data_IF_555182216283
#
_entry.id   IF_555182216283
#
_cell.length_a   1.000
_cell.length_b   1.000
_cell.length_c   1.000
_cell.angle_alpha   90.00
_cell.angle_beta   90.00
_cell.angle_gamma   90.00
#
_symmetry.space_group_name_H-M   'P 1'
#
loop_
_entity.id
_entity.type
_entity.pdbx_description
1 polymer ?
#
# COMPACT_ATOMS: atom_id res chain seq x y z
N UNK A 1 -41.04 8.30 -30.72
CA UNK A 1 -40.52 9.21 -32.07
C UNK A 1 -38.91 9.45 -31.83
N UNK A 2 -38.03 9.14 -32.80
CA UNK A 2 -36.88 9.43 -32.46
C UNK A 2 -36.53 11.33 -32.53
N UNK A 3 -36.13 11.67 -31.26
CA UNK A 3 -35.35 12.57 -31.04
C UNK A 3 -34.55 12.86 -32.14
N UNK A 4 -34.10 14.15 -32.54
CA UNK A 4 -32.29 14.62 -33.18
C UNK A 4 -31.72 14.39 -31.93
N UNK A 5 -30.43 13.48 -31.82
CA UNK A 5 -29.68 14.02 -30.89
C UNK A 5 -29.21 15.44 -31.13
N UNK A 6 -28.76 15.88 -30.06
CA UNK A 6 -27.90 17.31 -29.66
C UNK A 6 -26.53 17.49 -28.78
N UNK A 7 -25.94 17.73 -29.06
CA UNK A 7 -24.69 18.25 -28.28
C UNK A 7 -24.67 19.59 -27.99
N UNK A 8 -24.12 19.54 -26.06
CA UNK A 8 -24.07 20.78 -25.57
C UNK A 8 -22.65 21.03 -25.76
N UNK A 9 -22.67 23.10 -25.69
CA UNK A 9 -20.94 23.57 -26.04
C UNK A 9 -20.00 22.77 -25.01
N UNK A 10 -20.42 21.98 -23.98
CA UNK A 10 -19.82 22.38 -22.85
C UNK A 10 -19.78 20.49 -22.98
N UNK A 11 -19.16 19.80 -24.16
CA UNK A 11 -19.56 18.55 -23.42
C UNK A 11 -18.68 17.44 -22.99
N UNK A 12 -18.73 16.10 -22.83
CA UNK A 12 -17.98 15.41 -22.31
C UNK A 12 -17.04 15.09 -23.23
N UNK A 13 -15.36 15.09 -22.77
CA UNK A 13 -14.05 14.75 -23.66
C UNK A 13 -14.78 13.30 -24.58
N UNK A 14 -14.50 13.29 -25.64
CA UNK A 14 -13.66 12.06 -26.72
C UNK A 14 -15.51 12.21 -26.74
N UNK A 15 -16.37 12.39 -26.73
CA UNK A 15 -18.10 12.00 -26.86
C UNK A 15 -18.58 12.57 -28.26
N UNK A 16 -18.83 12.14 -29.20
CA UNK A 16 -19.40 13.05 -30.79
C UNK A 16 -20.69 11.95 -30.88
N UNK A 17 -21.35 12.25 -31.41
CA UNK A 17 -22.49 12.42 -32.53
C UNK A 17 -22.40 11.66 -34.28
N UNK A 18 -22.11 10.87 -33.97
CA UNK A 18 -21.82 9.60 -35.20
C UNK A 18 -23.07 9.82 -36.16
N UNK A 19 -22.67 9.95 -37.16
CA UNK A 19 -24.02 9.94 -38.52
C UNK A 19 -23.49 8.09 -39.23
N UNK A 20 -24.64 7.35 -39.15
CA UNK A 20 -24.05 5.85 -39.97
C UNK A 20 -24.27 6.19 -41.88
N UNK A 21 -24.93 7.31 -42.09
CA UNK A 21 -24.97 7.60 -43.49
C UNK A 21 -23.50 8.53 -44.05
N UNK A 22 -23.71 9.02 -43.69
CA UNK A 22 -22.21 9.97 -44.38
C UNK A 22 -20.87 9.74 -43.87
N UNK A 23 -20.66 9.01 -42.66
CA UNK A 23 -19.91 8.86 -42.05
C UNK A 23 -19.05 9.92 -40.89
N UNK A 24 -19.58 10.97 -41.14
CA UNK A 24 -18.86 12.25 -40.34
C UNK A 24 -19.41 12.05 -38.73
N UNK A 25 -18.06 12.57 -38.04
CA UNK A 25 -18.46 12.82 -36.35
C UNK A 25 -18.38 14.37 -36.23
N UNK A 26 -19.80 14.33 -35.33
CA UNK A 26 -20.23 16.12 -35.12
C UNK A 26 -19.90 15.86 -33.95
N UNK A 27 -19.15 17.55 -33.67
CA UNK A 27 -18.78 17.17 -32.28
C UNK A 27 -19.38 18.71 -31.38
N UNK A 28 -20.03 19.34 -32.15
CA UNK A 28 -21.07 19.84 -32.06
C UNK A 28 -21.97 20.18 -32.59
N UNK A 29 -23.41 20.65 -32.21
CA UNK A 29 -24.46 20.60 -32.96
C UNK A 29 -25.14 21.99 -33.20
N UNK A 30 -25.09 22.71 -32.69
CA UNK A 30 -24.97 24.54 -32.96
C UNK A 30 -24.25 25.30 -32.33
N UNK A 31 -23.35 26.25 -32.38
CA UNK A 31 -22.40 27.18 -32.40
C UNK A 31 -22.93 28.62 -32.18
N UNK A 32 -22.66 29.63 -31.48
CA UNK A 32 -23.12 30.79 -31.51
C UNK A 32 -21.74 31.36 -32.06
N UNK A 33 -21.84 32.05 -33.22
CA UNK A 33 -20.08 32.97 -33.72
C UNK A 33 -20.82 34.32 -34.14
N UNK A 34 -19.42 35.24 -33.83
CA UNK A 34 -19.75 36.30 -34.11
C UNK A 34 -19.19 37.35 -35.76
N UNK A 35 -20.31 36.92 -36.30
CA UNK A 35 -19.74 37.47 -37.82
C UNK A 35 -20.45 39.04 -38.41
N UNK A 36 -19.18 39.77 -38.61
CA UNK A 36 -19.82 41.09 -38.59
C UNK A 36 -20.29 42.01 -37.74
N UNK A 37 -20.28 42.06 -36.36
CA UNK A 37 -20.98 42.54 -35.36
C UNK A 37 -21.89 41.99 -35.03
N UNK A 38 -22.50 40.88 -35.27
CA UNK A 38 -24.14 40.13 -35.14
C UNK A 38 -23.56 39.03 -34.84
N UNK A 39 -24.61 38.23 -33.54
CA UNK A 39 -24.05 36.91 -32.85
C UNK A 39 -25.32 35.65 -34.14
N UNK A 40 -24.52 35.08 -34.44
CA UNK A 40 -25.07 33.90 -36.26
C UNK A 40 -24.87 32.69 -34.96
N UNK A 41 -25.96 31.60 -35.18
CA UNK A 41 -26.50 30.56 -35.03
C UNK A 41 -25.47 29.93 -36.57
N UNK A 42 -24.37 29.20 -36.04
CA UNK A 42 -24.04 28.21 -36.87
C UNK A 42 -24.54 26.80 -36.71
N UNK A 43 -24.09 25.87 -37.83
CA UNK A 43 -24.78 24.13 -37.60
C UNK A 43 -23.28 23.57 -38.46
N UNK A 44 -23.21 21.89 -37.74
CA UNK A 44 -22.16 21.46 -38.96
C UNK A 44 -22.90 21.08 -40.27
N UNK A 45 -22.31 21.38 -41.10
CA UNK A 45 -23.16 20.42 -42.85
C UNK A 45 -22.87 18.83 -42.65
N UNK A 46 -23.64 18.52 -43.15
CA UNK A 46 -23.80 17.32 -43.66
C UNK A 46 -22.26 16.76 -45.14
N UNK A 47 -21.98 15.52 -44.52
CA UNK A 47 -20.76 15.19 -45.65
C UNK A 47 -20.76 15.06 -46.58
N UNK A 48 -22.51 14.00 -47.25
CA UNK A 48 -22.65 14.30 -48.82
C UNK A 48 -24.02 14.85 -48.90
N UNK A 49 -24.23 15.60 -48.35
CA UNK A 49 -25.63 16.81 -48.98
C UNK A 49 -25.42 17.98 -48.78
N UNK A 50 -24.62 18.44 -47.90
CA UNK A 50 -23.47 19.76 -47.51
C UNK A 50 -24.79 20.51 -46.93
N UNK A 51 -26.25 20.36 -46.67
CA UNK A 51 -27.13 20.40 -46.05
C UNK A 51 -26.91 20.56 -43.99
N UNK A 52 -27.90 21.14 -43.25
CA UNK A 52 -27.32 21.69 -42.19
C UNK A 52 -27.76 20.51 -41.18
N UNK A 53 -26.77 20.21 -40.28
CA UNK A 53 -27.27 18.86 -39.58
C UNK A 53 -29.18 19.19 -39.13
N UNK A 54 -29.46 20.32 -38.26
CA UNK A 54 -30.85 20.17 -38.28
C UNK A 54 -32.10 19.79 -39.11
N UNK A 55 -31.73 19.55 -40.62
CA UNK A 55 -32.23 19.22 -41.93
C UNK A 55 -31.72 17.85 -42.32
N UNK A 56 -30.72 17.09 -41.86
CA UNK A 56 -30.47 15.96 -41.92
C UNK A 56 -31.76 14.62 -42.35
N UNK A 57 -32.05 14.02 -43.33
CA UNK A 57 -33.51 13.24 -43.23
C UNK A 57 -33.36 11.95 -42.34
N UNK A 58 -31.70 11.44 -42.19
CA UNK A 58 -31.50 10.28 -41.75
C UNK A 58 -31.11 10.39 -39.96
N UNK A 59 -31.75 11.64 -39.35
CA UNK A 59 -31.10 11.94 -37.81
C UNK A 59 -31.08 10.58 -36.86
N UNK A 60 -32.10 9.96 -37.57
CA UNK A 60 -32.56 8.35 -36.69
C UNK A 60 -31.49 7.75 -36.73
N UNK A 61 -30.70 7.75 -37.66
CA UNK A 61 -29.46 6.91 -37.93
C UNK A 61 -28.10 7.84 -37.41
N UNK A 62 -28.47 8.83 -37.01
CA UNK A 62 -27.79 8.99 -35.67
C UNK A 62 -27.19 7.97 -34.09
N UNK A 63 -26.20 8.06 -33.67
CA UNK A 63 -26.30 7.51 -32.81
C UNK A 63 -24.63 8.07 -32.35
N UNK A 64 -24.75 8.20 -30.39
CA UNK A 64 -23.70 9.09 -29.42
C UNK A 64 -22.32 7.75 -29.74
N UNK A 65 -21.26 8.59 -29.54
CA UNK A 65 -20.10 7.47 -30.17
C UNK A 65 -18.74 8.23 -28.85
N UNK A 66 -17.98 7.36 -28.38
CA UNK A 66 -16.66 8.06 -27.66
C UNK A 66 -15.77 7.19 -28.51
N UNK A 67 -14.91 7.92 -28.50
CA UNK A 67 -13.60 7.51 -29.13
C UNK A 67 -12.53 7.99 -27.78
N UNK A 68 -11.62 7.24 -26.96
CA UNK A 68 -10.73 7.33 -26.63
C UNK A 68 -9.61 7.24 -27.35
N UNK A 69 -8.09 7.59 -26.82
CA UNK A 69 -7.43 7.43 -27.16
C UNK A 69 -6.00 6.68 -26.89
N UNK A 70 -5.47 5.40 -27.39
CA UNK A 70 -5.30 4.14 -27.01
C UNK A 70 -3.72 4.99 -26.48
N UNK A 71 -3.06 4.99 -25.10
CA UNK A 71 -1.70 5.46 -24.95
C UNK A 71 -0.44 4.68 -25.33
N UNK A 72 0.46 5.09 -25.40
CA UNK A 72 1.67 4.06 -26.06
C UNK A 72 1.35 4.28 -27.61
N UNK A 73 0.26 4.44 -28.48
CA UNK A 73 -0.03 3.92 -30.08
C UNK A 73 0.65 5.37 -30.58
N UNK A 74 0.58 5.27 -32.05
CA UNK A 74 0.57 6.12 -32.86
C UNK A 74 -0.83 7.07 -33.33
N UNK A 75 -1.71 7.30 -32.53
CA UNK A 75 -2.73 7.81 -32.80
C UNK A 75 -3.65 7.02 -32.97
N UNK A 76 -3.73 5.79 -32.81
CA UNK A 76 -4.59 4.46 -32.49
C UNK A 76 -6.16 5.10 -31.85
N UNK A 77 -6.92 4.51 -31.57
CA UNK A 77 -8.49 5.10 -30.82
C UNK A 77 -9.43 3.90 -30.71
N UNK A 78 -9.76 3.93 -29.56
CA UNK A 78 -10.95 2.78 -29.33
C UNK A 78 -12.08 3.71 -29.12
N UNK A 79 -12.99 2.75 -29.74
CA UNK A 79 -14.46 3.77 -30.02
C UNK A 79 -15.45 2.84 -29.97
N UNK A 80 -16.89 3.04 -29.12
CA UNK A 80 -17.93 2.48 -28.42
C UNK A 80 -18.95 3.40 -29.47
N UNK A 81 -20.01 2.55 -29.57
CA UNK A 81 -20.95 3.49 -30.08
C UNK A 81 -21.86 2.85 -29.11
N UNK A 82 -22.88 4.27 -28.71
CA UNK A 82 -23.96 4.15 -27.68
C UNK A 82 -25.69 4.14 -28.21
N UNK A 83 -26.21 3.36 -27.33
CA UNK A 83 -27.59 3.19 -27.01
C UNK A 83 -28.47 4.26 -26.50
N UNK A 84 -27.90 5.20 -26.15
CA UNK A 84 -28.17 6.21 -25.39
C UNK A 84 -28.94 6.81 -26.69
N UNK A 85 -30.44 7.78 -26.39
CA UNK A 85 -30.96 8.64 -26.90
C UNK A 85 -30.97 9.89 -26.78
N UNK A 86 -30.71 10.53 -25.57
CA UNK A 86 -30.12 11.74 -24.81
C UNK A 86 -28.82 11.51 -24.97
N UNK A 87 -28.63 12.93 -23.89
CA UNK A 87 -27.04 13.28 -23.89
C UNK A 87 -26.79 12.57 -22.65
N UNK A 88 -27.12 12.77 -21.92
CA UNK A 88 -27.05 12.72 -20.14
C UNK A 88 -26.94 11.34 -19.86
N UNK A 89 -27.62 10.23 -20.91
CA UNK A 89 -26.91 8.76 -20.68
C UNK A 89 -26.21 8.38 -21.67
N UNK A 90 -25.83 9.30 -22.58
CA UNK A 90 -24.75 8.94 -23.27
C UNK A 90 -23.52 8.96 -22.71
N UNK A 91 -23.50 10.42 -21.46
CA UNK A 91 -22.29 10.55 -20.88
C UNK A 91 -21.73 9.54 -20.01
N UNK A 92 -23.13 8.95 -19.37
CA UNK A 92 -23.26 7.46 -18.21
C UNK A 92 -22.04 6.40 -19.03
N UNK A 93 -22.64 5.98 -20.38
CA UNK A 93 -22.20 4.93 -21.11
C UNK A 93 -20.87 5.53 -21.60
N UNK A 94 -20.32 6.38 -21.98
CA UNK A 94 -18.91 7.23 -22.11
C UNK A 94 -18.12 6.70 -21.30
N UNK A 95 -18.25 6.84 -19.93
CA UNK A 95 -17.60 7.07 -18.45
C UNK A 95 -17.43 5.73 -18.29
N UNK A 96 -18.39 4.93 -18.27
CA UNK A 96 -18.08 3.12 -18.06
C UNK A 96 -17.66 2.67 -18.60
N UNK A 97 -17.79 3.16 -20.41
CA UNK A 97 -16.40 2.42 -21.34
C UNK A 97 -15.44 3.27 -21.19
N UNK A 98 -15.37 4.32 -20.85
CA UNK A 98 -13.94 5.17 -20.06
C UNK A 98 -13.11 4.02 -19.14
N UNK A 99 -14.11 3.37 -18.06
CA UNK A 99 -13.34 2.60 -16.88
C UNK A 99 -13.15 1.65 -17.50
N UNK A 100 -14.01 0.63 -18.44
CA UNK A 100 -13.86 -0.57 -18.93
C UNK A 100 -12.79 -0.56 -19.42
N UNK A 101 -12.09 0.40 -20.63
CA UNK A 101 -11.55 0.52 -21.26
C UNK A 101 -9.70 0.76 -20.19
N UNK A 102 -9.71 1.39 -19.21
CA UNK A 102 -8.70 1.68 -18.09
C UNK A 102 -8.72 0.38 -17.43
N UNK A 103 -9.41 -0.71 -17.69
CA UNK A 103 -10.09 -1.73 -16.52
C UNK A 103 -8.93 -2.77 -17.68
N UNK A 104 -9.44 -2.65 -18.67
CA UNK A 104 -8.73 -3.60 -19.72
C UNK A 104 -7.35 -3.22 -20.16
N UNK A 105 -6.97 -2.05 -20.07
CA UNK A 105 -5.46 -1.54 -19.79
C UNK A 105 -4.87 -2.00 -18.96
N UNK A 106 -5.27 -1.75 -17.71
CA UNK A 106 -4.80 -2.54 -16.85
C UNK A 106 -4.61 -4.34 -16.08
N UNK A 107 -5.60 -4.82 -17.48
CA UNK A 107 -5.25 -6.48 -17.18
C UNK A 107 -4.17 -6.97 -18.25
N UNK A 108 -3.31 -7.68 -18.14
CA UNK A 108 -2.32 -8.54 -18.41
C UNK A 108 -1.06 -7.38 -18.69
N UNK A 109 0.13 -7.90 -18.25
CA UNK A 109 0.91 -8.18 -17.86
C UNK A 109 2.31 -7.42 -19.02
N UNK A 110 2.19 -6.25 -19.35
CA UNK A 110 3.03 -5.27 -19.76
C UNK A 110 3.14 -3.96 -19.29
N UNK A 111 4.55 -3.17 -18.59
CA UNK A 111 4.53 -2.15 -18.20
C UNK A 111 3.98 -0.53 -19.14
N UNK A 112 2.84 -0.68 -19.20
CA UNK A 112 2.22 0.87 -19.58
C UNK A 112 3.92 1.80 -18.56
N UNK A 113 4.14 2.60 -19.65
CA UNK A 113 4.93 3.84 -19.27
C UNK A 113 3.95 4.87 -18.63
N UNK A 114 3.02 4.33 -18.03
CA UNK A 114 2.49 5.49 -17.19
C UNK A 114 3.41 6.87 -16.51
N UNK A 115 3.52 8.03 -17.05
CA UNK A 115 3.73 8.97 -16.24
C UNK A 115 3.26 8.68 -14.98
N UNK A 116 2.91 7.96 -14.25
CA UNK A 116 2.76 7.94 -12.66
C UNK A 116 2.93 8.36 -12.10
N UNK A 117 2.71 9.77 -11.41
CA UNK A 117 2.94 10.45 -10.34
C UNK A 117 3.20 9.29 -9.42
N UNK A 118 4.21 8.64 -8.82
CA UNK A 118 4.22 7.91 -7.72
C UNK A 118 4.33 8.67 -5.98
N UNK A 119 2.97 8.66 -5.72
CA UNK A 119 2.76 10.01 -4.45
C UNK A 119 3.31 8.86 -3.10
N UNK A 120 4.06 9.45 -2.56
CA UNK A 120 4.42 8.84 -1.32
C UNK A 120 3.50 8.33 -0.50
N UNK A 121 2.53 8.38 -0.34
CA UNK A 121 1.18 7.97 0.53
C UNK A 121 0.60 6.63 -0.21
N UNK A 122 0.69 6.65 -1.65
CA UNK A 122 -0.32 6.11 -2.15
C UNK A 122 0.74 4.86 -2.58
N UNK A 123 1.68 5.23 -2.54
CA UNK A 123 3.22 4.17 -2.55
C UNK A 123 3.47 2.99 -0.92
N UNK A 124 3.22 4.24 -0.36
CA UNK A 124 2.76 3.52 1.04
C UNK A 124 1.50 2.55 1.79
N UNK A 125 0.65 2.87 1.10
CA UNK A 125 -0.72 1.63 0.63
C UNK A 125 -0.33 0.55 0.36
N UNK A 126 0.35 1.17 -1.58
CA UNK A 126 0.55 -0.63 -1.78
C UNK A 126 1.57 -1.12 -1.36
N UNK A 127 2.56 -0.96 -0.90
CA UNK A 127 3.31 -1.18 0.56
C UNK A 127 2.61 -2.50 1.37
N UNK A 128 2.15 -1.37 2.05
CA UNK A 128 1.24 -2.44 2.86
C UNK A 128 0.49 -3.49 2.38
N UNK A 129 -0.43 -3.05 1.29
CA UNK A 129 -1.32 -4.61 0.46
C UNK A 129 -0.18 -5.28 0.19
N UNK A 130 0.94 -4.87 -0.52
CA UNK A 130 2.63 -6.44 -0.54
C UNK A 130 2.57 -6.93 0.75
N UNK A 131 3.14 -6.33 2.06
CA UNK A 131 2.91 -6.62 3.05
C UNK A 131 1.89 -7.50 3.76
N UNK A 132 1.21 -7.32 2.46
CA UNK A 132 -0.47 -8.45 3.28
C UNK A 132 -0.41 -9.35 2.13
N UNK A 133 0.19 -10.12 1.18
CA UNK A 133 0.27 -10.56 0.10
C UNK A 133 -1.51 -10.46 -1.14
N UNK A 134 -1.34 -9.13 -0.68
CA UNK A 134 -2.78 -8.84 -1.68
C UNK A 134 -1.99 -8.93 -2.76
N UNK A 135 -2.67 -9.74 -3.78
CA UNK A 135 -2.20 -9.48 -5.74
C UNK A 135 -0.92 -9.68 -5.75
N UNK A 136 -0.05 -10.52 -4.87
CA UNK A 136 1.39 -10.76 -5.04
C UNK A 136 1.48 -11.76 -5.34
N UNK A 137 2.37 -12.27 -6.72
CA UNK A 137 2.46 -13.80 -6.79
C UNK A 137 3.14 -14.19 -6.30
N UNK A 138 2.97 -15.64 -6.23
CA UNK A 138 3.63 -16.79 -5.05
C UNK A 138 5.06 -16.21 -4.54
N UNK A 139 6.00 -16.55 -5.82
CA UNK A 139 7.32 -16.55 -5.22
C UNK A 139 7.39 -15.23 -4.67
N UNK A 140 6.58 -13.94 -4.88
CA UNK A 140 7.05 -12.92 -4.21
C UNK A 140 6.24 -12.22 -2.79
N UNK A 141 5.37 -13.16 -2.14
CA UNK A 141 5.01 -13.34 -0.99
C UNK A 141 5.67 -13.54 -0.15
N UNK A 142 5.58 -12.47 1.19
CA UNK A 142 6.39 -12.18 2.14
C UNK A 142 5.64 -13.18 3.49
N UNK A 143 6.61 -13.73 4.11
CA UNK A 143 6.44 -14.60 5.19
C UNK A 143 6.74 -13.85 7.05
N UNK A 144 6.30 -12.35 6.69
CA UNK A 144 6.43 -11.40 7.87
C UNK A 144 5.30 -11.71 8.79
N UNK A 145 5.91 -11.98 10.16
CA UNK A 145 4.86 -11.98 10.91
C UNK A 145 3.67 -10.35 11.26
N UNK A 146 2.44 -10.27 11.50
CA UNK A 146 1.71 -9.64 11.94
C UNK A 146 2.75 -8.60 12.77
N UNK A 147 2.98 -9.04 13.65
CA UNK A 147 3.93 -7.70 14.76
C UNK A 147 4.79 -6.90 13.95
N UNK A 148 5.59 -8.04 12.90
CA UNK A 148 6.54 -7.23 12.23
C UNK A 148 5.46 -6.21 10.98
N UNK A 149 4.87 -6.46 10.62
CA UNK A 149 4.22 -5.85 9.89
C UNK A 149 3.53 -4.39 10.44
N UNK A 150 2.87 -4.30 11.97
CA UNK A 150 2.52 -3.58 12.53
C UNK A 150 3.26 -2.70 12.86
N UNK A 151 4.74 -2.85 12.97
CA UNK A 151 6.11 -1.76 13.24
C UNK A 151 6.77 -1.11 12.14
N UNK A 152 6.40 -2.11 11.01
CA UNK A 152 6.70 -0.85 9.61
C UNK A 152 5.53 -0.03 9.18
N UNK A 153 4.25 -0.68 9.76
CA UNK A 153 3.18 0.59 8.98
C UNK A 153 3.12 1.75 10.00
N UNK A 154 3.74 1.42 11.59
CA UNK A 154 3.92 1.90 12.31
C UNK A 154 4.57 3.44 12.47
N UNK A 155 6.07 2.53 11.28
CA UNK A 155 7.35 3.54 10.93
C UNK A 155 6.83 4.62 9.98
N UNK A 156 6.08 4.14 8.53
CA UNK A 156 5.70 4.80 7.60
C UNK A 156 4.59 5.88 8.64
N UNK A 157 3.74 5.56 8.96
CA UNK A 157 3.15 6.65 10.09
C UNK A 157 4.23 8.15 10.75
N UNK A 158 5.27 7.39 11.26
CA UNK A 158 6.06 8.47 11.78
C UNK A 158 6.94 9.17 11.08
N UNK A 159 6.95 8.72 9.87
CA UNK A 159 7.54 9.39 9.00
C UNK A 159 6.29 10.18 8.31
N UNK A 160 5.24 9.79 7.84
CA UNK A 160 4.27 10.75 7.74
C UNK A 160 3.75 11.91 8.81
N UNK A 161 4.26 11.39 10.21
CA UNK A 161 4.26 12.67 11.05
C UNK A 161 5.03 13.43 11.21
N UNK A 162 6.45 13.27 10.88
CA UNK A 162 7.43 14.00 10.95
C UNK A 162 7.10 14.79 9.35
N UNK A 163 6.75 14.63 8.32
CA UNK A 163 6.95 15.39 6.95
C UNK A 163 5.76 16.50 7.55
N UNK A 164 4.52 16.07 8.52
CA UNK A 164 3.30 16.89 8.65
C UNK A 164 3.67 17.85 9.66
N UNK A 165 4.62 17.86 10.67
CA UNK A 165 5.26 18.88 11.45
C UNK A 165 5.92 19.95 10.72
N UNK A 166 6.55 19.28 9.59
CA UNK A 166 7.27 20.15 9.03
C UNK A 166 6.38 21.17 7.58
N UNK A 167 5.13 20.95 7.33
CA UNK A 167 4.09 21.46 6.81
C UNK A 167 4.33 20.93 5.13
N UNK A 168 4.88 19.71 4.93
CA UNK A 168 4.89 19.25 4.00
C UNK A 168 3.95 17.77 3.52
N UNK A 169 3.10 18.27 2.84
CA UNK A 169 1.58 17.40 2.66
C UNK A 169 2.14 16.30 1.87
N UNK A 170 2.24 14.62 2.33
CA UNK A 170 2.11 13.47 2.35
C UNK A 170 1.62 13.01 1.15
N UNK A 171 0.53 13.62 0.73
CA UNK A 171 -0.11 12.85 -0.20
C UNK A 171 0.26 13.73 -1.41
N UNK A 172 0.84 14.47 -1.57
CA UNK A 172 1.36 15.29 -2.51
C UNK A 172 3.24 15.17 -3.11
N UNK A 173 3.47 14.57 -2.32
CA UNK A 173 4.81 14.06 -2.09
C UNK A 173 5.21 12.78 -3.14
N UNK A 174 5.93 13.17 -4.00
CA UNK A 174 6.23 12.21 -4.66
C UNK A 174 7.30 11.33 -4.26
N UNK A 175 7.99 10.10 -4.38
CA UNK A 175 8.81 9.28 -3.94
C UNK A 175 10.21 9.80 -4.69
N UNK A 176 10.09 10.07 -6.04
CA UNK A 176 11.47 10.57 -6.65
C UNK A 176 11.82 11.86 -6.28
N UNK A 177 11.16 12.83 -5.26
CA UNK A 177 11.63 14.03 -4.77
C UNK A 177 11.95 13.63 -3.57
N UNK A 178 11.71 12.41 -2.92
CA UNK A 178 12.60 12.31 -1.76
C UNK A 178 14.19 12.19 -1.54
N UNK A 179 14.55 12.67 -0.96
CA UNK A 179 15.83 13.43 -1.02
C UNK A 179 16.38 13.41 0.76
N UNK A 180 17.80 14.10 0.75
CA UNK A 180 18.56 13.87 2.11
C UNK A 180 17.48 15.06 2.99
N UNK A 181 17.39 15.57 2.66
CA UNK A 181 16.21 17.04 3.37
C UNK A 181 15.36 16.31 4.26
N UNK A 182 14.67 14.82 3.28
CA UNK A 182 13.49 14.67 4.08
C UNK A 182 14.00 13.32 4.93
N UNK A 183 15.23 12.86 4.74
CA UNK A 183 15.94 12.41 5.87
C UNK A 183 16.29 12.56 7.40
N UNK A 184 16.65 13.52 6.99
CA UNK A 184 16.79 14.59 8.01
C UNK A 184 15.98 15.38 9.02
N UNK A 185 14.83 15.60 8.60
CA UNK A 185 13.74 15.78 9.21
C UNK A 185 13.21 14.70 9.88
N UNK A 186 13.10 13.72 9.29
CA UNK A 186 12.79 12.28 10.18
C UNK A 186 13.91 11.78 11.41
N UNK A 187 15.04 12.36 10.55
CA UNK A 187 16.06 11.98 11.84
C UNK A 187 15.91 13.04 12.74
N UNK A 188 15.93 14.06 13.04
CA UNK A 188 15.60 15.02 13.83
C UNK A 188 14.57 14.77 14.33
N UNK A 189 13.56 14.10 13.80
CA UNK A 189 11.97 13.90 14.66
C UNK A 189 11.96 12.57 15.31
N UNK A 190 12.92 11.56 15.43
CA UNK A 190 13.32 10.84 15.78
C UNK A 190 14.34 10.80 17.04
N UNK A 191 15.00 11.87 16.72
CA UNK A 191 16.26 11.74 18.03
C UNK A 191 15.99 13.18 19.03
N UNK A 192 15.10 14.64 18.78
CA UNK A 192 14.78 15.64 19.62
C UNK A 192 13.29 15.07 19.85
N UNK A 193 12.31 14.78 18.89
CA UNK A 193 10.71 15.12 19.41
C UNK A 193 10.58 13.60 19.93
N UNK A 194 10.81 12.47 19.52
CA UNK A 194 10.95 10.90 20.16
C UNK A 194 11.77 10.19 20.86
N UNK A 195 13.15 11.13 21.32
CA UNK A 195 13.90 10.97 22.22
C UNK A 195 14.60 9.49 22.36
N UNK A 196 14.10 9.08 21.13
CA UNK A 196 14.93 7.73 20.61
C UNK A 196 16.16 7.26 20.95
N UNK A 197 16.22 5.99 21.74
CA UNK A 197 17.13 5.76 21.70
C UNK A 197 18.47 5.02 20.32
N UNK A 198 19.39 4.61 20.38
CA UNK A 198 20.25 4.08 18.91
C UNK A 198 19.36 2.97 18.60
N UNK A 199 19.14 2.02 19.43
CA UNK A 199 19.00 0.77 18.70
C UNK A 199 17.78 0.78 17.97
N UNK A 200 16.36 1.70 18.64
CA UNK A 200 15.15 2.17 18.12
C UNK A 200 15.57 3.19 16.66
N UNK A 201 15.68 4.28 16.98
CA UNK A 201 16.73 4.79 15.68
C UNK A 201 16.91 4.12 14.41
N UNK A 202 18.25 3.38 14.48
CA UNK A 202 18.67 2.01 13.54
C UNK A 202 17.49 1.12 13.08
N UNK A 203 16.80 0.84 13.81
CA UNK A 203 15.14 0.01 13.32
C UNK A 203 14.65 0.91 12.03
N UNK A 204 14.20 1.88 12.44
CA UNK A 204 13.52 3.11 12.04
C UNK A 204 13.86 3.34 10.57
N UNK A 205 15.13 3.68 10.50
CA UNK A 205 15.68 4.31 8.87
C UNK A 205 15.78 3.03 8.77
N UNK A 206 16.24 1.98 8.73
CA UNK A 206 16.64 0.40 8.35
C UNK A 206 15.11 0.11 7.75
N UNK A 207 14.03 -0.04 8.18
CA UNK A 207 12.51 0.02 7.88
C UNK A 207 12.41 1.64 6.32
N UNK A 208 12.75 2.49 6.88
CA UNK A 208 12.38 3.48 5.76
C UNK A 208 13.13 3.25 4.13
N UNK A 209 14.29 2.57 4.80
CA UNK A 209 15.54 2.16 4.02
C UNK A 209 15.10 0.89 3.04
N UNK A 210 14.57 0.32 3.47
CA UNK A 210 13.75 -0.85 2.75
C UNK A 210 12.68 -0.49 2.44
N UNK A 211 11.36 -0.06 2.25
CA UNK A 211 10.43 0.70 1.89
C UNK A 211 10.49 1.50 0.54
N UNK A 212 11.88 1.97 0.77
CA UNK A 212 12.17 3.11 -0.28
C UNK A 212 12.55 2.64 -1.54
N UNK A 213 14.08 1.58 -1.52
CA UNK A 213 14.15 0.58 -2.06
C UNK A 213 13.40 -0.26 -3.04
N UNK A 214 11.92 -0.65 -1.56
CA UNK A 214 11.06 -1.23 -2.67
C UNK A 214 10.75 -0.30 -3.49
N UNK A 215 9.93 0.19 -3.31
CA UNK A 215 9.70 1.61 -3.69
C UNK A 215 10.12 1.99 -5.71
N UNK A 216 11.80 2.04 -5.32
CA UNK A 216 12.19 2.37 -6.08
C UNK A 216 12.31 1.41 -7.10
N UNK A 217 12.22 -0.07 -6.81
CA UNK A 217 12.93 -1.38 -7.18
C UNK A 217 11.29 -1.73 -8.30
N UNK A 218 10.38 -1.58 -7.74
CA UNK A 218 8.84 -1.96 -7.75
C UNK A 218 8.41 -1.14 -9.43
N UNK A 219 8.62 0.45 -9.26
CA UNK A 219 7.96 1.31 -9.93
C UNK A 219 9.54 1.80 -10.86
N UNK A 220 10.96 1.07 -11.13
CA UNK A 220 11.78 1.38 -11.76
C UNK A 220 11.83 3.18 -11.81
N UNK A 221 12.36 3.83 -10.26
CA UNK A 221 12.03 4.88 -10.15
C UNK A 221 13.74 5.52 -10.24
N UNK A 222 14.17 6.46 -11.49
CA UNK A 222 16.07 6.50 -11.70
C UNK A 222 16.30 7.64 -10.42
N UNK A 223 16.52 6.98 -9.49
CA UNK A 223 16.95 7.35 -7.78
C UNK A 223 17.65 6.66 -7.20
N UNK A 224 18.96 7.47 -6.32
CA UNK A 224 19.06 6.08 -5.70
C UNK A 224 18.61 6.47 -4.16
N UNK A 225 18.53 5.67 -3.30
CA UNK A 225 17.29 5.59 -2.02
C UNK A 225 18.74 6.34 -0.77
N UNK A 226 17.73 7.71 -0.83
CA UNK A 226 18.63 8.69 0.53
C UNK A 226 18.82 8.30 1.08
N UNK A 227 18.26 6.87 2.00
CA UNK A 227 18.24 6.75 3.45
C UNK A 227 19.29 5.87 3.39
N UNK A 228 20.28 5.22 2.33
CA UNK A 228 21.78 4.67 2.23
C UNK A 228 22.99 5.09 2.88
N UNK A 229 22.86 6.25 3.03
CA UNK A 229 24.03 7.09 3.37
C UNK A 229 24.00 7.39 5.32
N UNK A 230 23.02 6.93 5.33
CA UNK A 230 22.40 7.21 6.88
C UNK A 230 23.23 6.35 8.03
N UNK A 231 24.04 6.78 8.45
CA UNK A 231 25.11 6.17 9.50
C UNK A 231 24.12 5.70 11.04
N UNK A 232 24.71 4.34 11.34
CA UNK A 232 24.13 3.84 12.70
C UNK A 232 24.47 4.40 13.36
N UNK A 233 23.77 4.98 14.59
CA UNK A 233 24.43 5.12 16.16
C UNK A 233 24.47 3.75 16.57
N UNK A 234 26.14 3.86 17.31
CA UNK A 234 26.23 2.85 18.25
C UNK A 234 25.57 3.02 18.89
N UNK A 235 25.69 1.30 19.82
CA UNK A 235 24.76 1.28 20.34
C UNK A 235 25.45 0.06 21.25
N UNK A 236 25.66 0.25 22.60
CA UNK A 236 26.59 -0.56 23.42
C UNK A 236 25.28 -1.08 24.71
N UNK A 237 25.25 -2.74 24.19
CA UNK A 237 24.91 -3.12 24.92
C UNK A 237 24.82 -3.62 26.47
N UNK A 238 24.54 -3.32 27.38
CA UNK A 238 25.17 -3.87 28.94
C UNK A 238 24.50 -5.23 29.12
N UNK A 239 25.19 -6.32 29.39
CA UNK A 239 24.26 -7.51 29.58
C UNK A 239 24.96 -7.70 30.90
N UNK A 240 24.40 -7.51 31.97
CA UNK A 240 24.71 -7.88 33.54
C UNK A 240 24.02 -9.22 33.31
N UNK A 241 24.80 -10.11 33.65
CA UNK A 241 24.86 -11.65 33.71
C UNK A 241 24.65 -12.05 35.34
N UNK A 242 23.84 -12.45 35.88
CA UNK A 242 23.65 -13.03 37.21
C UNK A 242 24.68 -14.36 37.59
N UNK A 243 25.39 -14.44 38.23
CA UNK A 243 25.68 -15.62 39.13
C UNK A 243 24.92 -17.03 39.69
N UNK A 244 25.26 -17.75 40.18
CA UNK A 244 24.79 -18.84 40.45
C UNK A 244 24.07 -18.28 42.10
N UNK A 245 24.88 -18.16 42.44
CA UNK A 245 24.86 -17.84 43.96
C UNK A 245 23.24 -16.17 44.09
N UNK A 246 23.19 -15.60 43.47
CA UNK A 246 22.58 -14.68 42.99
C UNK A 246 20.95 -15.07 42.77
N UNK A 247 21.25 -15.79 42.02
CA UNK A 247 19.87 -16.88 41.10
C UNK A 247 19.29 -17.42 42.37
N UNK A 248 20.37 -18.44 43.27
CA UNK A 248 19.57 -18.79 44.44
C UNK A 248 19.16 -17.97 45.48
N UNK A 249 19.54 -16.99 45.48
CA UNK A 249 19.27 -15.40 46.22
C UNK A 249 18.01 -15.20 46.20
N UNK A 250 18.12 -15.06 44.68
CA UNK A 250 16.72 -14.53 43.70
C UNK A 250 15.93 -15.34 44.61
N UNK A 251 15.88 -16.40 44.09
CA UNK A 251 14.79 -17.65 44.02
C UNK A 251 14.23 -17.57 45.58
N UNK A 252 14.84 -17.54 46.46
CA UNK A 252 14.60 -17.82 47.90
C UNK A 252 13.23 -16.87 48.75
N UNK A 253 14.01 -15.36 47.80
CA UNK A 253 13.12 -14.09 47.91
C UNK A 253 11.67 -14.44 47.81
N UNK A 254 11.49 -15.63 46.23
CA UNK A 254 9.99 -15.58 46.29
C UNK A 254 9.25 -15.94 46.97
N UNK A 255 8.27 -15.48 47.68
CA UNK A 255 7.53 -15.82 48.50
C UNK A 255 6.13 -15.02 47.87
N UNK A 256 5.01 -16.19 48.38
CA UNK A 256 3.25 -15.73 48.40
C UNK A 256 3.21 -14.10 48.85
N UNK A 257 3.65 -13.93 50.32
CA UNK A 257 3.73 -12.77 50.37
C UNK A 257 4.50 -11.37 50.00
N UNK A 258 5.57 -11.63 49.20
CA UNK A 258 6.18 -10.98 48.06
C UNK A 258 5.56 -10.52 46.92
N UNK A 259 4.26 -11.80 46.77
CA UNK A 259 3.97 -11.39 45.32
C UNK A 259 2.58 -10.55 45.27
N UNK A 260 2.50 -9.93 46.04
CA UNK A 260 0.87 -8.54 46.31
C UNK A 260 1.44 -7.51 45.72
N UNK A 261 1.47 -6.60 44.38
CA UNK A 261 1.35 -5.63 43.90
C UNK A 261 0.41 -4.59 43.67
N UNK A 262 0.54 -3.57 44.31
CA UNK A 262 -0.17 -2.70 44.07
C UNK A 262 -0.65 -1.48 43.21
N UNK A 263 -0.50 -1.50 41.76
CA UNK A 263 -0.74 -0.54 40.83
C UNK A 263 -1.77 0.22 40.58
N UNK A 264 -1.49 1.25 40.98
CA UNK A 264 -2.74 2.12 40.72
C UNK A 264 -3.60 2.04 41.65
N UNK A 265 -5.08 1.43 40.93
CA UNK A 265 -6.01 0.89 41.79
C UNK A 265 -6.78 -0.48 41.57
N UNK A 266 -5.68 -1.42 41.36
CA UNK A 266 -5.57 -3.00 41.24
C UNK A 266 -4.84 -3.32 42.08
N UNK A 267 -5.13 -4.13 42.91
CA UNK A 267 -4.50 -5.36 43.35
C UNK A 267 -4.05 -6.28 42.42
N UNK A 268 -3.09 -6.46 42.76
CA UNK A 268 -2.16 -7.76 41.44
C UNK A 268 -1.39 -8.85 42.44
N UNK A 269 -2.09 -10.05 42.10
CA UNK A 269 -0.82 -11.43 42.67
C UNK A 269 0.10 -11.56 41.66
N UNK A 270 1.09 -11.32 41.46
CA UNK A 270 2.47 -12.01 40.71
C UNK A 270 2.99 -13.30 41.18
N UNK A 271 2.93 -13.67 42.35
CA UNK A 271 3.16 -15.10 42.37
C UNK A 271 2.15 -15.53 41.67
N UNK A 272 2.88 -17.17 41.53
CA UNK A 272 2.49 -18.12 40.98
C UNK A 272 3.23 -19.64 41.58
N UNK A 273 2.44 -20.54 42.03
CA UNK A 273 2.85 -21.34 42.60
C UNK A 273 4.34 -22.03 41.87
N UNK A 274 4.51 -22.63 40.32
CA UNK A 274 5.16 -22.54 39.65
C UNK A 274 6.31 -21.77 39.13
N UNK A 275 6.47 -20.97 39.64
CA UNK A 275 7.26 -20.02 39.78
C UNK A 275 9.13 -20.40 39.81
N UNK A 276 9.06 -20.98 41.03
CA UNK A 276 10.43 -21.67 41.48
C UNK A 276 10.75 -22.14 39.90
N UNK A 277 9.83 -23.57 39.97
CA UNK A 277 10.21 -24.57 39.64
C UNK A 277 10.39 -24.21 37.65
N UNK A 278 9.68 -22.91 37.46
CA UNK A 278 9.62 -22.63 35.96
C UNK A 278 11.05 -21.65 35.98
N UNK A 279 11.56 -21.17 36.55
CA UNK A 279 12.96 -20.50 36.56
C UNK A 279 13.89 -21.13 36.55
N UNK A 280 14.23 -22.72 37.06
CA UNK A 280 15.07 -23.82 37.43
C UNK A 280 15.04 -24.18 36.16
N UNK A 281 13.66 -24.80 35.88
CA UNK A 281 13.29 -25.25 34.54
C UNK A 281 14.06 -24.54 32.95
N UNK A 282 13.88 -22.96 33.11
CA UNK A 282 14.44 -22.37 32.09
C UNK A 282 16.28 -22.25 32.27
N UNK A 283 16.71 -22.05 32.99
CA UNK A 283 18.11 -22.39 33.43
C UNK A 283 18.48 -23.72 33.44
N UNK A 284 18.05 -24.57 33.68
CA UNK A 284 18.80 -26.04 33.05
C UNK A 284 18.46 -26.36 31.53
N UNK A 285 17.67 -25.95 30.92
CA UNK A 285 16.72 -26.02 29.42
C UNK A 285 17.78 -25.25 28.70
N UNK A 286 18.03 -24.01 29.32
CA UNK A 286 18.77 -22.67 28.46
C UNK A 286 17.90 -22.38 27.31
N UNK A 287 16.69 -22.77 27.60
CA UNK A 287 15.59 -22.13 26.86
C UNK A 287 14.76 -20.72 26.86
N UNK A 288 14.52 -20.46 25.47
CA UNK A 288 13.93 -18.97 25.33
C UNK A 288 12.40 -18.59 26.17
N UNK A 289 12.17 -18.03 27.02
CA UNK A 289 11.12 -17.76 27.51
C UNK A 289 9.63 -18.45 26.93
N UNK A 290 9.28 -18.40 25.96
CA UNK A 290 8.73 -18.92 25.14
C UNK A 290 8.78 -20.26 24.57
N UNK A 291 9.83 -20.88 24.43
CA UNK A 291 10.07 -22.23 24.64
C UNK A 291 10.03 -23.20 25.48
N UNK A 292 10.17 -22.57 26.86
CA UNK A 292 9.95 -23.10 28.19
C UNK A 292 8.73 -22.95 28.80
N UNK A 293 7.79 -21.63 28.38
CA UNK A 293 6.41 -21.68 28.65
C UNK A 293 5.28 -22.54 27.40
N UNK A 294 6.04 -23.02 26.44
CA UNK A 294 5.54 -23.90 25.03
C UNK A 294 5.90 -25.56 25.46
N UNK A 295 6.69 -26.02 26.79
CA UNK A 295 6.85 -27.52 26.84
C UNK A 295 5.18 -28.14 27.37
N UNK A 296 5.26 -28.89 26.71
CA UNK A 296 4.08 -30.23 26.93
C UNK A 296 4.98 -31.48 28.00
N UNK A 297 4.01 -32.55 28.57
CA UNK A 297 4.38 -33.49 28.60
C UNK A 297 5.12 -34.54 28.07
N UNK A 298 3.94 -34.26 27.00
CA UNK A 298 4.51 -35.32 25.85
C UNK A 298 6.17 -35.27 24.97
N UNK A 299 6.66 -34.10 25.63
CA UNK A 299 8.18 -33.85 24.89
C UNK A 299 9.07 -34.29 25.96
N UNK A 300 8.87 -34.74 27.19
CA UNK A 300 9.70 -35.63 28.40
C UNK A 300 9.67 -36.69 27.86
N UNK A 301 10.64 -37.48 27.47
CA UNK A 301 11.53 -38.85 27.35
C UNK A 301 12.00 -39.75 28.71
N UNK A 302 10.99 -40.67 28.90
CA UNK A 302 11.27 -41.75 29.49
C UNK A 302 11.77 -42.88 29.10
N UNK A 303 12.47 -43.22 29.84
CA UNK A 303 13.68 -45.06 29.94
C UNK A 303 13.28 -45.78 31.34
N UNK A 304 12.49 -46.74 31.49
CA UNK A 304 12.04 -47.37 32.17
C UNK A 304 11.38 -46.52 33.36
N UNK A 305 10.82 -46.19 32.92
CA UNK A 305 9.83 -44.64 33.40
C UNK A 305 10.58 -43.93 34.38
N UNK A 306 11.51 -43.97 34.12
CA UNK A 306 12.61 -42.24 34.19
C UNK A 306 12.52 -41.19 33.23
N UNK A 307 12.85 -40.44 33.86
CA UNK A 307 12.40 -39.19 32.77
C UNK A 307 14.11 -38.68 32.64
N UNK A 308 14.64 -38.50 31.22
CA UNK A 308 15.85 -38.73 30.71
C UNK A 308 16.53 -37.84 30.21
N UNK A 309 15.71 -36.82 29.56
CA UNK A 309 15.88 -35.67 28.66
C UNK A 309 14.11 -35.11 28.07
N UNK A 310 14.50 -33.51 27.95
CA UNK A 310 13.05 -32.79 27.36
C UNK A 310 13.58 -32.64 25.78
N UNK A 311 12.87 -33.27 25.07
CA UNK A 311 12.87 -32.59 23.70
C UNK A 311 12.14 -31.56 23.88
N UNK A 312 13.27 -30.32 23.39
CA UNK A 312 12.90 -28.78 23.24
C UNK A 312 12.51 -28.68 22.07
N UNK A 313 11.72 -27.65 21.25
CA UNK A 313 11.43 -27.49 19.51
C UNK A 313 12.13 -26.15 19.70
N UNK A 314 13.18 -26.28 18.71
CA UNK A 314 14.00 -24.91 18.67
C UNK A 314 13.26 -23.74 17.78
N UNK A 315 12.32 -23.14 18.19
CA UNK A 315 11.46 -22.27 17.32
C UNK A 315 11.91 -21.17 16.32
N UNK A 316 13.26 -21.30 16.73
CA UNK A 316 14.46 -20.87 16.16
C UNK A 316 14.73 -21.14 14.26
N UNK A 317 14.86 -22.03 14.72
CA UNK A 317 14.98 -23.40 13.03
C UNK A 317 13.64 -23.75 12.36
N UNK A 318 12.35 -23.79 13.57
CA UNK A 318 11.10 -24.75 13.40
C UNK A 318 10.88 -23.66 12.31
N UNK A 319 10.75 -22.23 12.91
CA UNK A 319 10.24 -20.89 11.71
C UNK A 319 10.77 -20.64 10.47
N UNK A 320 11.78 -21.69 10.28
CA UNK A 320 12.71 -21.38 9.14
C UNK A 320 12.67 -22.62 8.28
N UNK A 321 12.13 -23.52 8.63
CA UNK A 321 11.99 -25.15 8.13
C UNK A 321 10.51 -25.01 7.62
N UNK A 322 9.52 -24.48 8.29
CA UNK A 322 8.15 -24.57 7.95
C UNK A 322 7.88 -23.98 6.74
N UNK A 323 8.65 -22.14 6.34
CA UNK A 323 8.54 -21.90 5.71
C UNK A 323 9.87 -22.18 4.14
N UNK A 324 9.86 -23.74 4.39
CA UNK A 324 10.88 -24.07 3.44
C UNK A 324 9.63 -25.87 2.48
N UNK A 325 8.70 -26.37 3.29
CA UNK A 325 8.32 -27.10 3.45
C UNK A 325 6.92 -26.47 2.76
N UNK A 326 6.30 -26.13 2.50
CA UNK A 326 5.24 -24.67 2.01
C UNK A 326 5.50 -24.40 0.50
N UNK A 327 6.80 -24.88 0.17
CA UNK A 327 6.73 -24.47 -1.78
C UNK A 327 6.93 -25.76 -1.99
#
# INVERSE_FOLDING_TARGET
MAKRKHMPNNKHKGLFIYCHVCKKHFSWTRKTVLKNTKKVKEEPTCGESGKNYSTCKYFEKHRYKSRLHVPGSEGRKASKTHDATNYADAVIEAIDFEKEFKAELQGWGQPIEIRNRQYLFDVQLQYIDFLDNIDVPEHQKNTLSNQRKNEIINCLRKFNESLTKHHINKKLLLINRISDMHVGLFHDYLLVDKNYKGNTYNGKMSVLKTFVSWAIDRYNINMKNPFEKVRKIPVMVKRDTITKEEFKNLLKIIKPENGIEIQRKYKRNRYKLYLKDALELALHTGGRREEVVGLKWNMIREKDGEPVYIEVPNLKVKSKKEKRNSF
#
